data_IF_290730563092
#
_entry.id   IF_290730563092
#
_cell.length_a   1.000
_cell.length_b   1.000
_cell.length_c   1.000
_cell.angle_alpha   90.00
_cell.angle_beta   90.00
_cell.angle_gamma   90.00
#
_symmetry.space_group_name_H-M   'P 1'
#
loop_
_entity.id
_entity.type
_entity.pdbx_description
1 polymer ?
#
# COMPACT_ATOMS: atom_id res chain seq x y z
N UNK A 1 49.73 -55.65 -48.45
CA UNK A 1 49.79 -54.02 -48.24
C UNK A 1 49.11 -53.61 -47.92
N UNK A 2 48.69 -52.79 -46.53
CA UNK A 2 46.99 -52.60 -46.42
C UNK A 2 46.54 -51.09 -47.15
N UNK A 3 45.22 -51.24 -47.67
CA UNK A 3 44.37 -49.95 -48.09
C UNK A 3 44.22 -49.04 -47.08
N UNK A 4 44.53 -47.40 -46.80
CA UNK A 4 43.66 -46.81 -45.90
C UNK A 4 42.58 -45.82 -46.43
N UNK A 5 41.38 -45.96 -46.44
CA UNK A 5 40.58 -44.92 -46.66
C UNK A 5 40.57 -43.73 -46.15
N UNK A 6 40.80 -43.02 -46.10
CA UNK A 6 40.67 -41.52 -45.40
C UNK A 6 39.14 -41.01 -45.87
N UNK A 7 38.20 -41.23 -45.00
CA UNK A 7 36.71 -40.92 -45.07
C UNK A 7 36.65 -39.00 -44.35
N UNK A 8 36.81 -38.45 -45.42
CA UNK A 8 36.35 -37.27 -45.17
C UNK A 8 35.00 -36.60 -44.59
N UNK A 9 34.71 -36.82 -43.20
CA UNK A 9 33.33 -36.35 -43.04
C UNK A 9 33.42 -34.60 -42.80
N UNK A 10 33.13 -34.09 -43.60
CA UNK A 10 32.21 -32.69 -43.99
C UNK A 10 31.62 -32.77 -43.25
N UNK A 11 31.08 -32.45 -41.94
CA UNK A 11 30.55 -31.88 -41.14
C UNK A 11 29.41 -30.60 -41.74
N UNK A 12 28.56 -30.57 -42.21
CA UNK A 12 27.93 -29.53 -42.74
C UNK A 12 27.39 -29.08 -41.32
N UNK A 13 28.30 -27.73 -41.07
CA UNK A 13 27.41 -26.63 -40.53
C UNK A 13 26.75 -26.10 -41.03
N UNK A 14 25.24 -26.17 -41.09
CA UNK A 14 24.47 -25.46 -41.31
C UNK A 14 24.29 -24.18 -40.17
N UNK A 15 24.77 -22.78 -40.32
CA UNK A 15 24.65 -21.75 -39.47
C UNK A 15 22.95 -21.93 -38.94
N UNK A 16 22.88 -22.03 -37.88
CA UNK A 16 21.60 -22.11 -37.52
C UNK A 16 21.45 -20.37 -37.40
N UNK A 17 20.73 -19.72 -37.98
CA UNK A 17 20.25 -18.47 -38.11
C UNK A 17 19.57 -19.17 -37.05
N UNK A 18 19.45 -18.50 -35.60
CA UNK A 18 18.38 -18.17 -34.57
C UNK A 18 17.79 -17.13 -35.50
N UNK A 19 16.73 -17.24 -35.79
CA UNK A 19 16.00 -16.33 -35.80
C UNK A 19 15.63 -15.08 -34.72
N UNK A 20 16.41 -14.24 -34.58
CA UNK A 20 15.75 -13.45 -33.65
C UNK A 20 14.80 -12.51 -34.10
N UNK A 21 13.76 -12.24 -33.21
CA UNK A 21 12.76 -11.75 -33.63
C UNK A 21 13.44 -10.18 -33.91
N UNK A 22 12.84 -9.72 -35.34
CA UNK A 22 12.84 -8.49 -35.92
C UNK A 22 11.99 -7.29 -35.53
N UNK A 23 12.50 -7.12 -34.14
CA UNK A 23 11.22 -6.24 -33.92
C UNK A 23 11.21 -5.05 -34.69
N UNK A 24 12.41 -4.89 -35.40
CA UNK A 24 12.19 -3.59 -36.44
C UNK A 24 11.24 -3.77 -37.45
N UNK A 25 11.80 -4.60 -37.95
CA UNK A 25 10.90 -5.38 -39.21
C UNK A 25 9.49 -5.43 -38.63
N UNK A 26 9.07 -6.00 -37.56
CA UNK A 26 7.77 -6.52 -37.28
C UNK A 26 7.07 -5.07 -36.72
N UNK A 27 7.31 -3.86 -36.57
CA UNK A 27 7.30 -2.77 -36.24
C UNK A 27 6.52 -1.76 -37.86
N UNK A 28 7.77 -1.87 -38.13
CA UNK A 28 7.62 -1.55 -39.63
C UNK A 28 6.41 -2.16 -40.73
N UNK A 29 5.82 -3.30 -40.67
CA UNK A 29 5.26 -4.12 -40.89
C UNK A 29 3.66 -3.72 -40.10
N UNK A 30 3.70 -2.67 -39.30
CA UNK A 30 2.16 -2.32 -38.28
C UNK A 30 1.77 -3.63 -37.77
N UNK A 31 2.72 -4.08 -37.27
CA UNK A 31 2.15 -4.98 -36.48
C UNK A 31 1.27 -5.08 -35.31
N UNK A 32 0.35 -5.13 -34.62
CA UNK A 32 0.26 -4.20 -33.25
C UNK A 32 1.13 -5.12 -32.45
N UNK A 33 1.50 -4.02 -31.35
CA UNK A 33 2.72 -3.93 -30.24
C UNK A 33 2.48 -5.40 -29.73
N UNK A 34 1.14 -5.76 -29.30
CA UNK A 34 0.92 -7.03 -28.32
C UNK A 34 1.23 -8.47 -29.31
N UNK A 35 1.53 -8.50 -30.26
CA UNK A 35 2.00 -9.20 -31.31
C UNK A 35 3.67 -9.31 -31.31
N UNK A 36 3.99 -7.96 -31.83
CA UNK A 36 5.64 -7.93 -32.03
C UNK A 36 6.32 -8.38 -30.17
N UNK A 37 5.47 -8.29 -29.24
CA UNK A 37 6.13 -8.63 -28.10
C UNK A 37 5.72 -10.58 -28.08
N UNK A 38 4.58 -10.99 -28.43
CA UNK A 38 4.63 -12.17 -28.47
C UNK A 38 5.82 -12.92 -29.44
N UNK A 39 5.81 -12.28 -30.58
CA UNK A 39 6.75 -13.16 -31.42
C UNK A 39 8.56 -12.55 -30.37
N UNK A 40 8.79 -11.31 -30.62
CA UNK A 40 9.85 -11.77 -29.04
C UNK A 40 10.08 -12.75 -28.31
N UNK A 41 8.99 -12.83 -27.32
CA UNK A 41 8.91 -14.16 -26.44
C UNK A 41 9.05 -15.34 -26.83
N UNK A 42 8.20 -15.46 -28.12
CA UNK A 42 8.95 -16.64 -29.19
C UNK A 42 10.32 -16.96 -29.25
N UNK A 43 10.73 -16.06 -29.49
CA UNK A 43 12.55 -15.81 -30.29
C UNK A 43 13.02 -15.52 -28.65
N UNK A 44 12.84 -15.85 -27.68
CA UNK A 44 13.38 -15.64 -26.58
C UNK A 44 14.35 -15.02 -26.17
N UNK A 45 13.27 -13.46 -26.88
CA UNK A 45 14.10 -12.40 -26.49
C UNK A 45 13.22 -12.11 -24.84
N UNK A 46 13.79 -11.07 -24.06
CA UNK A 46 13.14 -11.00 -22.55
C UNK A 46 12.70 -9.84 -22.89
N UNK A 47 11.20 -9.57 -22.07
CA UNK A 47 10.11 -8.14 -22.39
C UNK A 47 11.17 -7.42 -22.10
N UNK A 48 12.18 -7.16 -21.18
CA UNK A 48 12.60 -5.40 -20.70
C UNK A 48 13.26 -5.73 -21.92
N UNK A 49 14.16 -6.56 -22.62
CA UNK A 49 14.78 -5.64 -24.16
C UNK A 49 13.94 -5.99 -25.35
N UNK A 50 12.96 -6.10 -25.57
CA UNK A 50 12.10 -6.57 -26.48
C UNK A 50 11.20 -4.99 -26.14
N UNK A 51 10.93 -4.61 -24.97
CA UNK A 51 10.38 -3.14 -24.48
C UNK A 51 11.60 -2.28 -24.92
N UNK A 52 13.15 -2.02 -24.41
CA UNK A 52 13.87 -1.62 -25.05
C UNK A 52 14.26 -0.82 -26.63
N UNK A 53 14.07 -2.29 -27.15
CA UNK A 53 14.02 -2.27 -28.39
C UNK A 53 13.06 -1.89 -29.47
N UNK A 54 11.60 -1.52 -28.82
CA UNK A 54 10.43 -0.80 -29.20
C UNK A 54 10.62 0.96 -29.08
N UNK A 55 11.04 0.81 -27.42
CA UNK A 55 10.96 2.64 -27.51
C UNK A 55 11.70 2.75 -27.99
N UNK A 56 12.91 2.51 -27.93
CA UNK A 56 13.76 3.15 -29.52
C UNK A 56 13.65 2.84 -30.67
N UNK A 57 12.74 1.88 -31.04
CA UNK A 57 12.43 2.11 -32.56
C UNK A 57 10.93 3.32 -32.79
N UNK A 58 10.47 2.95 -31.62
CA UNK A 58 8.82 3.31 -32.08
C UNK A 58 8.70 4.59 -30.74
N UNK A 59 8.93 5.47 -30.43
CA UNK A 59 9.11 6.03 -28.86
C UNK A 59 7.28 6.35 -28.99
N UNK A 60 7.01 7.25 -29.98
CA UNK A 60 5.39 7.72 -30.13
C UNK A 60 4.72 6.11 -29.52
N UNK A 61 5.04 5.00 -29.86
CA UNK A 61 4.10 4.10 -29.17
C UNK A 61 4.43 3.82 -28.01
N UNK A 62 5.18 4.04 -27.19
CA UNK A 62 5.53 3.93 -25.82
C UNK A 62 4.22 3.61 -24.28
N UNK A 63 3.18 4.56 -24.80
CA UNK A 63 2.39 4.22 -23.66
C UNK A 63 2.03 2.75 -24.41
N UNK A 64 1.53 2.37 -25.55
CA UNK A 64 0.77 1.53 -26.27
C UNK A 64 1.78 -0.33 -25.39
N UNK A 65 3.05 0.32 -25.53
CA UNK A 65 4.01 -0.57 -25.61
C UNK A 65 4.47 -1.00 -24.09
N UNK A 66 4.34 -0.05 -23.27
CA UNK A 66 4.64 -0.15 -21.70
C UNK A 66 3.11 -0.98 -21.18
N UNK A 67 1.68 -0.97 -21.85
CA UNK A 67 0.54 -1.19 -21.56
C UNK A 67 0.31 -2.81 -21.30
N UNK A 68 1.02 -3.22 -23.19
CA UNK A 68 1.23 -4.69 -23.50
C UNK A 68 1.76 -5.23 -22.67
N UNK A 69 2.68 -4.86 -22.46
CA UNK A 69 4.42 -5.69 -21.49
C UNK A 69 3.85 -6.23 -20.27
N UNK A 70 2.81 -5.01 -20.04
CA UNK A 70 2.34 -5.38 -18.45
C UNK A 70 1.22 -6.52 -18.59
N UNK A 71 0.21 -6.54 -19.51
CA UNK A 71 -0.34 -7.29 -19.97
C UNK A 71 -0.18 -8.79 -20.50
N UNK A 72 0.66 -8.69 -20.52
CA UNK A 72 1.54 -9.95 -21.00
C UNK A 72 2.71 -10.39 -19.63
N UNK A 73 3.14 -9.80 -19.09
CA UNK A 73 4.06 -9.82 -17.80
C UNK A 73 3.62 -8.95 -16.56
N UNK A 74 2.87 -9.32 -15.93
CA UNK A 74 2.39 -8.38 -14.54
C UNK A 74 3.37 -9.04 -13.41
N UNK A 75 3.47 -9.77 -13.63
CA UNK A 75 4.88 -10.18 -12.45
C UNK A 75 5.88 -9.58 -12.93
N UNK A 76 6.29 -9.24 -13.82
CA UNK A 76 7.94 -8.31 -14.27
C UNK A 76 7.18 -6.40 -14.31
N UNK A 77 6.43 -6.07 -13.21
CA UNK A 77 5.66 -4.57 -13.53
C UNK A 77 6.92 -3.93 -12.86
N UNK A 78 7.44 -3.98 -12.10
CA UNK A 78 9.20 -3.42 -11.24
C UNK A 78 9.63 -3.35 -12.14
N UNK A 79 10.45 -4.57 -13.23
CA UNK A 79 11.26 -3.93 -14.51
C UNK A 79 10.58 -3.75 -15.64
N UNK A 80 9.75 -3.93 -16.07
CA UNK A 80 9.07 -3.29 -16.97
C UNK A 80 8.95 -1.50 -17.11
N UNK A 81 8.59 -0.77 -15.63
CA UNK A 81 8.37 0.46 -15.46
C UNK A 81 9.60 0.67 -15.19
N UNK A 82 10.67 0.05 -14.54
CA UNK A 82 11.75 0.53 -14.56
C UNK A 82 12.70 0.92 -15.61
N UNK A 83 12.62 -0.03 -16.74
CA UNK A 83 12.74 0.01 -18.23
C UNK A 83 12.52 1.18 -18.67
N UNK A 84 11.11 1.51 -18.80
CA UNK A 84 10.08 2.33 -19.08
C UNK A 84 10.74 4.19 -19.08
N UNK A 85 11.29 4.19 -17.39
CA UNK A 85 11.48 5.13 -16.72
C UNK A 85 13.43 5.28 -17.15
N UNK A 86 13.95 4.78 -18.10
CA UNK A 86 15.10 4.53 -18.21
C UNK A 86 15.36 6.50 -18.33
N UNK A 87 16.30 7.36 -18.11
CA UNK A 87 16.96 8.08 -19.21
C UNK A 87 17.17 8.23 -20.45
N UNK A 88 17.35 7.52 -21.11
CA UNK A 88 17.86 7.32 -22.31
C UNK A 88 16.05 7.54 -23.35
N UNK A 89 14.99 7.56 -22.28
CA UNK A 89 13.57 7.33 -23.06
C UNK A 89 13.26 8.83 -22.83
N UNK A 90 13.58 9.21 -22.20
CA UNK A 90 13.02 10.91 -22.05
C UNK A 90 11.69 10.77 -21.44
N UNK A 91 10.72 9.51 -21.09
CA UNK A 91 9.39 9.82 -20.86
C UNK A 91 8.90 10.18 -19.49
N UNK A 92 7.92 10.75 -19.34
CA UNK A 92 7.20 11.40 -18.26
C UNK A 92 6.95 10.78 -17.17
N UNK A 93 7.26 10.47 -16.04
CA UNK A 93 7.54 9.24 -15.24
C UNK A 93 5.50 9.51 -15.01
N UNK A 94 4.33 10.62 -14.88
CA UNK A 94 3.27 9.87 -14.41
C UNK A 94 2.53 9.35 -15.69
N UNK A 95 2.99 9.44 -17.31
CA UNK A 95 2.37 9.18 -18.15
C UNK A 95 3.12 7.54 -18.19
N UNK A 96 4.10 6.78 -17.41
CA UNK A 96 4.24 5.60 -17.01
C UNK A 96 3.85 5.08 -16.66
N UNK A 97 3.51 5.78 -15.55
CA UNK A 97 2.76 5.02 -14.63
C UNK A 97 1.54 4.77 -14.98
N UNK A 98 0.33 5.54 -15.47
CA UNK A 98 -0.73 5.52 -15.82
C UNK A 98 -1.08 4.79 -17.20
N UNK A 99 0.47 4.41 -18.40
CA UNK A 99 0.40 2.95 -19.21
C UNK A 99 0.19 1.79 -18.48
N UNK A 100 1.24 1.93 -17.30
CA UNK A 100 1.44 0.39 -16.01
C UNK A 100 0.03 0.20 -15.64
N UNK A 101 -0.17 1.05 -15.27
CA UNK A 101 -1.75 0.83 -14.27
C UNK A 101 -3.10 0.83 -15.13
N UNK A 102 -3.41 1.00 -16.46
CA UNK A 102 -4.03 0.51 -17.31
C UNK A 102 -3.21 -0.96 -17.96
N UNK A 103 -2.54 -1.37 -17.81
CA UNK A 103 -2.08 -2.91 -18.50
C UNK A 103 -1.75 -3.75 -17.21
N UNK A 104 -1.46 -3.14 -15.91
CA UNK A 104 -1.73 -4.07 -14.54
C UNK A 104 -2.47 -3.18 -13.77
N UNK A 105 -3.69 -3.44 -13.24
CA UNK A 105 -3.88 -2.13 -12.17
C UNK A 105 -4.40 -3.00 -11.06
N UNK A 106 -3.79 -4.26 -10.69
CA UNK A 106 -3.86 -5.16 -9.36
C UNK A 106 -2.33 -4.55 -8.79
N UNK A 107 -1.57 -4.25 -9.85
CA UNK A 107 -0.02 -4.32 -9.61
C UNK A 107 0.18 -2.30 -9.40
N UNK A 108 -0.68 -1.71 -8.50
CA UNK A 108 -0.31 -0.56 -8.31
C UNK A 108 0.67 -0.38 -7.29
N UNK A 109 0.27 -1.62 -6.23
CA UNK A 109 1.14 -1.43 -5.01
C UNK A 109 2.66 -1.80 -5.71
N UNK A 110 3.35 -1.98 -6.68
CA UNK A 110 4.72 -2.60 -7.39
C UNK A 110 4.71 -1.05 -8.25
N UNK A 111 4.15 -0.93 -9.29
CA UNK A 111 4.34 0.47 -10.19
C UNK A 111 4.79 1.82 -9.26
N UNK A 112 3.74 1.89 -8.91
CA UNK A 112 3.84 3.36 -8.06
C UNK A 112 5.27 3.88 -7.07
N UNK A 113 5.51 2.76 -6.35
CA UNK A 113 6.82 2.90 -5.56
C UNK A 113 7.80 3.07 -6.59
N UNK A 114 7.92 2.06 -7.79
CA UNK A 114 9.16 1.45 -8.62
C UNK A 114 9.44 3.08 -9.65
N UNK A 115 8.63 3.73 -9.37
CA UNK A 115 7.99 4.91 -10.54
C UNK A 115 8.57 6.03 -9.55
N UNK A 116 8.38 6.01 -8.78
CA UNK A 116 9.27 6.90 -7.02
C UNK A 116 10.07 7.13 -7.06
N UNK A 117 10.83 5.78 -7.71
CA UNK A 117 11.72 5.49 -7.05
C UNK A 117 13.10 5.97 -8.03
N UNK A 118 12.71 5.58 -9.13
CA UNK A 118 13.09 5.62 -10.50
C UNK A 118 13.16 7.16 -10.99
N UNK A 119 12.39 7.86 -10.57
CA UNK A 119 11.82 8.93 -10.61
C UNK A 119 12.81 9.90 -10.26
N UNK A 120 13.47 11.44 -10.57
CA UNK A 120 13.66 12.53 -9.96
C UNK A 120 12.30 12.79 -8.70
N UNK A 121 12.89 13.00 -7.70
CA UNK A 121 11.91 13.40 -6.41
C UNK A 121 11.16 14.52 -6.77
N UNK A 122 10.82 15.52 -7.69
CA UNK A 122 9.67 16.11 -7.77
C UNK A 122 8.29 15.67 -8.50
N UNK A 123 8.61 14.65 -8.92
CA UNK A 123 7.53 14.08 -9.60
C UNK A 123 6.75 12.89 -8.66
N UNK A 124 7.10 12.93 -7.24
CA UNK A 124 6.56 11.81 -6.40
C UNK A 124 4.90 12.35 -6.26
N UNK A 125 4.98 13.24 -6.43
CA UNK A 125 3.56 13.94 -5.90
C UNK A 125 2.15 14.00 -7.13
N UNK A 126 3.15 14.49 -8.43
CA UNK A 126 2.59 13.85 -9.51
C UNK A 126 2.12 12.51 -9.91
N UNK A 127 2.74 11.28 -9.87
CA UNK A 127 2.57 10.01 -10.04
C UNK A 127 2.06 9.72 -8.65
N UNK A 128 1.94 9.69 -7.83
CA UNK A 128 0.60 9.38 -6.70
C UNK A 128 -0.60 10.00 -7.37
N UNK A 129 -0.51 12.06 -8.06
CA UNK A 129 -2.12 11.90 -8.47
C UNK A 129 -2.08 10.99 -9.41
N UNK A 130 -1.41 10.90 -10.87
CA UNK A 130 -1.49 10.04 -11.58
C UNK A 130 -2.09 9.10 -11.48
N UNK A 131 -2.27 8.23 -10.76
CA UNK A 131 -2.36 6.78 -9.93
C UNK A 131 -3.71 6.95 -9.65
N UNK A 132 -3.91 7.51 -8.57
CA UNK A 132 -5.27 8.04 -8.37
C UNK A 132 -6.36 8.04 -9.08
N UNK A 133 -5.88 9.35 -9.90
CA UNK A 133 -6.70 9.79 -10.79
C UNK A 133 -7.11 8.43 -12.26
N UNK A 134 -6.42 7.69 -12.12
CA UNK A 134 -6.65 6.40 -12.81
C UNK A 134 -7.36 4.86 -12.17
N UNK A 135 -7.66 5.84 -11.20
CA UNK A 135 -8.38 5.05 -10.16
C UNK A 135 -7.51 3.94 -9.43
N UNK A 136 -6.47 3.94 -9.05
CA UNK A 136 -5.29 3.03 -8.53
C UNK A 136 -5.87 3.09 -6.70
N UNK A 137 -6.11 1.96 -6.04
CA UNK A 137 -6.35 2.07 -5.01
C UNK A 137 -4.94 2.61 -3.71
N UNK A 138 -5.08 3.42 -3.40
CA UNK A 138 -4.43 4.23 -2.37
C UNK A 138 -4.13 3.23 -1.44
N UNK A 139 -4.29 2.65 -0.66
CA UNK A 139 -4.22 1.79 0.25
C UNK A 139 -2.71 0.57 0.42
N UNK A 140 -2.54 0.67 -1.10
CA UNK A 140 -1.67 -0.67 -1.80
C UNK A 140 -0.37 -0.09 -2.00
N UNK A 141 -0.27 1.28 -2.23
CA UNK A 141 0.67 1.89 -2.79
C UNK A 141 1.64 3.21 -1.60
N UNK A 142 0.29 4.02 -1.23
CA UNK A 142 0.54 5.01 -0.13
C UNK A 142 2.06 5.36 0.86
N UNK A 143 1.59 3.96 1.52
CA UNK A 143 2.28 3.35 2.71
C UNK A 143 3.52 3.53 2.19
N UNK A 144 3.74 2.39 0.99
CA UNK A 144 5.19 2.54 0.96
C UNK A 144 5.91 3.87 -0.21
N UNK A 145 5.11 4.31 -0.81
CA UNK A 145 5.43 5.88 -1.44
C UNK A 145 5.96 7.01 -0.33
N UNK A 146 5.26 6.85 0.89
CA UNK A 146 5.34 7.29 2.07
C UNK A 146 7.35 7.27 2.71
N UNK A 147 7.05 5.53 2.32
CA UNK A 147 8.19 5.27 3.26
C UNK A 147 10.00 5.60 2.24
N UNK A 148 9.68 5.33 0.94
CA UNK A 148 10.58 5.78 -0.13
C UNK A 148 10.88 7.15 -0.34
N UNK A 149 9.76 8.26 0.32
CA UNK A 149 9.96 9.33 0.01
C UNK A 149 9.45 10.10 1.75
N UNK A 150 10.13 9.82 2.46
CA UNK A 150 9.71 10.74 3.63
C UNK A 150 9.76 12.30 4.08
N UNK A 151 10.15 12.62 3.04
CA UNK A 151 10.25 14.22 3.31
C UNK A 151 9.15 14.68 2.49
N UNK A 152 8.71 13.92 1.79
CA UNK A 152 7.35 14.27 1.19
C UNK A 152 6.16 13.53 1.42
N UNK A 153 5.94 12.66 2.63
CA UNK A 153 5.21 11.72 3.16
C UNK A 153 4.11 12.72 3.43
N UNK A 154 4.22 14.08 3.82
CA UNK A 154 3.04 14.93 4.46
C UNK A 154 2.66 15.28 3.15
N UNK A 155 2.86 15.76 2.01
CA UNK A 155 2.37 16.43 0.82
C UNK A 155 1.80 14.91 0.20
N UNK A 156 2.12 14.09 0.07
CA UNK A 156 1.66 12.74 -0.53
C UNK A 156 0.45 12.42 -0.17
N UNK A 157 0.79 12.07 1.31
CA UNK A 157 -0.53 12.00 1.74
C UNK A 157 -1.82 12.91 2.12
N UNK A 158 -1.51 13.99 1.86
CA UNK A 158 -2.62 15.48 1.63
C UNK A 158 -3.30 15.18 0.25
N UNK A 159 -2.05 15.20 -0.34
CA UNK A 159 -2.51 15.20 -2.14
C UNK A 159 -3.83 13.90 -2.11
N UNK A 160 -3.11 12.45 -1.88
CA UNK A 160 -3.50 11.46 -2.24
C UNK A 160 -5.70 11.92 -1.43
N UNK A 161 -5.50 12.20 -0.89
CA UNK A 161 -6.56 12.92 0.35
C UNK A 161 -7.76 13.20 -0.16
N UNK A 162 -7.28 14.56 -0.73
CA UNK A 162 -7.64 15.50 -2.33
C UNK A 162 -8.16 15.14 -3.31
N UNK A 163 -7.01 14.25 -4.20
CA UNK A 163 -7.35 13.67 -5.46
C UNK A 163 -8.24 12.38 -4.76
N UNK A 164 -8.79 11.29 -4.11
CA UNK A 164 -9.07 10.63 -4.04
C UNK A 164 -9.71 10.54 -2.43
N UNK A 165 -11.17 11.47 -2.41
CA UNK A 165 -11.71 11.08 -1.09
C UNK A 165 -12.77 10.18 -0.66
N UNK A 166 -12.94 9.57 -1.92
CA UNK A 166 -13.30 8.21 -1.33
C UNK A 166 -13.00 7.25 -1.62
N UNK A 167 -11.80 7.47 -1.12
CA UNK A 167 -10.52 6.16 -0.89
C UNK A 167 -10.02 6.68 1.10
N UNK A 168 -10.84 8.11 1.58
CA UNK A 168 -10.02 8.55 2.80
C UNK A 168 -10.06 7.25 3.86
N UNK A 169 -11.07 6.54 3.89
CA UNK A 169 -11.00 5.54 4.83
C UNK A 169 -10.14 4.32 4.51
N UNK A 170 -9.67 4.00 3.76
CA UNK A 170 -8.63 2.84 3.07
C UNK A 170 -7.40 3.31 3.01
N UNK A 171 -7.08 4.86 2.82
CA UNK A 171 -6.18 5.53 2.60
C UNK A 171 -5.50 5.60 4.00
N UNK A 172 -6.41 5.41 4.81
CA UNK A 172 -5.74 6.16 6.47
C UNK A 172 -5.24 5.13 7.02
N UNK A 173 -6.24 3.94 6.70
CA UNK A 173 -5.89 2.69 7.57
C UNK A 173 -4.59 2.16 7.32
N UNK A 174 -4.50 2.25 5.73
CA UNK A 174 -3.52 1.68 5.95
C UNK A 174 -1.96 2.65 5.96
N UNK A 175 -1.94 3.45 5.77
CA UNK A 175 -0.91 4.53 6.13
C UNK A 175 -0.66 3.95 7.77
N UNK A 176 -1.36 4.64 8.59
CA UNK A 176 -1.45 4.69 9.84
C UNK A 176 -1.21 2.62 10.12
N UNK A 177 -1.51 1.58 9.91
CA UNK A 177 -0.89 0.36 9.91
C UNK A 177 0.30 0.19 9.69
N UNK A 178 0.73 1.18 8.68
CA UNK A 178 2.21 1.13 8.50
C UNK A 178 3.19 1.56 9.61
N UNK A 179 2.66 2.63 9.95
CA UNK A 179 3.49 3.20 11.10
C UNK A 179 2.50 4.08 12.48
N UNK A 180 2.36 3.18 13.11
CA UNK A 180 1.05 3.09 14.22
C UNK A 180 1.44 4.60 14.94
N UNK A 181 2.87 4.63 15.32
CA UNK A 181 3.07 5.67 16.31
C UNK A 181 3.14 7.12 15.77
N UNK A 182 2.92 7.16 14.44
CA UNK A 182 2.36 8.60 13.72
C UNK A 182 0.55 8.50 13.49
N UNK A 183 -0.20 7.85 14.21
CA UNK A 183 -1.61 8.09 14.15
C UNK A 183 -2.26 9.25 14.04
N UNK A 184 -1.80 10.31 15.26
CA UNK A 184 -2.15 11.20 15.63
C UNK A 184 -1.43 12.47 14.79
N UNK A 185 -0.21 12.31 13.78
CA UNK A 185 0.38 13.23 13.26
C UNK A 185 -0.35 13.19 11.50
N UNK A 186 -1.01 11.77 11.05
CA UNK A 186 -1.45 11.70 9.93
C UNK A 186 -3.32 12.03 10.13
N UNK A 187 -3.27 12.01 11.00
CA UNK A 187 -5.02 12.45 11.37
C UNK A 187 -4.83 13.89 11.48
N UNK A 188 -3.52 14.75 11.68
CA UNK A 188 -3.61 16.19 11.51
C UNK A 188 -3.26 16.75 10.16
N UNK A 189 -2.53 15.76 9.32
CA UNK A 189 -2.21 16.61 8.23
C UNK A 189 -3.41 16.05 7.53
N UNK A 190 -4.51 14.76 7.68
CA UNK A 190 -5.40 14.60 6.56
C UNK A 190 -6.71 15.77 7.22
N UNK A 191 -7.03 15.77 8.57
CA UNK A 191 -7.94 17.13 8.45
C UNK A 191 -7.54 18.69 8.07
N UNK A 192 -5.97 18.74 7.90
CA UNK A 192 -5.56 19.89 7.27
C UNK A 192 -5.82 19.96 5.77
N UNK A 193 -6.01 18.86 5.36
CA UNK A 193 -6.45 18.67 3.66
C UNK A 193 -7.50 18.41 3.57
N UNK A 194 -8.33 18.61 4.50
CA UNK A 194 -9.93 19.01 5.02
C UNK A 194 -10.48 17.84 4.33
N UNK A 195 -9.95 16.58 4.92
CA UNK A 195 -10.26 14.94 4.66
C UNK A 195 -11.61 15.08 5.26
N UNK A 196 -12.70 14.08 4.50
CA UNK A 196 -13.87 13.45 5.48
C UNK A 196 -13.49 12.93 7.02
N UNK A 197 -13.70 13.96 8.02
CA UNK A 197 -13.46 13.60 8.97
C UNK A 197 -13.65 12.55 9.59
N UNK A 198 -15.54 12.08 9.54
CA UNK A 198 -15.70 10.81 9.69
C UNK A 198 -15.09 9.38 9.50
N UNK A 199 -14.14 9.68 7.71
CA UNK A 199 -13.43 8.67 7.45
C UNK A 199 -12.17 8.26 8.16
N UNK A 200 -11.74 9.37 8.32
CA UNK A 200 -10.38 9.71 8.69
C UNK A 200 -9.89 9.27 10.21
N UNK A 201 -11.19 9.91 10.88
CA UNK A 201 -11.44 9.02 12.44
C UNK A 201 -11.90 7.55 12.65
N UNK A 202 -12.02 7.19 12.25
CA UNK A 202 -12.72 5.87 11.90
C UNK A 202 -11.80 4.66 11.78
N UNK A 203 -11.11 5.09 10.55
CA UNK A 203 -9.80 4.82 10.13
C UNK A 203 -8.17 4.48 11.16
N UNK A 204 -8.71 6.02 11.93
CA UNK A 204 -7.13 6.06 12.81
C UNK A 204 -8.05 5.04 14.15
N UNK A 205 -8.94 5.60 15.01
CA UNK A 205 -9.42 4.81 16.14
C UNK A 205 -8.85 3.28 16.04
N UNK A 206 -9.55 2.55 14.55
CA UNK A 206 -9.57 1.13 14.63
C UNK A 206 -8.00 0.81 14.38
N UNK A 207 -7.67 1.29 13.78
CA UNK A 207 -5.86 1.16 14.12
C UNK A 207 -4.87 1.36 15.00
N UNK A 208 -5.76 2.17 15.71
CA UNK A 208 -4.16 3.06 16.60
C UNK A 208 -5.77 2.54 17.80
N UNK A 209 -5.94 2.49 18.25
CA UNK A 209 -7.02 2.20 19.44
C UNK A 209 -6.23 2.66 20.77
N UNK A 210 -5.15 2.61 21.09
CA UNK A 210 -4.17 2.98 22.04
C UNK A 210 -4.08 4.72 22.26
N UNK A 211 -3.98 5.35 21.24
CA UNK A 211 -3.93 6.67 20.75
C UNK A 211 -5.25 7.10 20.55
N UNK A 212 -6.52 6.35 20.81
CA UNK A 212 -7.82 7.22 20.68
C UNK A 212 -8.29 8.62 21.32
N UNK A 213 -7.34 8.64 22.19
CA UNK A 213 -7.83 10.47 23.13
C UNK A 213 -7.12 11.23 22.77
N UNK A 214 -5.38 10.93 22.04
CA UNK A 214 -5.25 12.18 21.31
C UNK A 214 -5.31 12.09 19.79
N UNK A 215 -6.34 11.23 19.37
CA UNK A 215 -6.66 11.62 17.50
C UNK A 215 -7.90 12.40 18.13
N UNK A 216 -8.65 11.80 18.89
CA UNK A 216 -9.60 12.91 19.63
C UNK A 216 -9.41 14.47 19.87
N UNK A 217 -8.81 14.28 20.75
CA UNK A 217 -8.08 16.33 20.94
C UNK A 217 -7.70 16.61 19.42
N UNK A 218 -6.35 15.87 18.67
CA UNK A 218 -6.78 16.49 17.60
C UNK A 218 -7.79 16.93 16.63
N UNK A 219 -8.79 15.96 16.37
CA UNK A 219 -10.17 16.50 15.99
C UNK A 219 -10.54 17.62 16.73
N UNK A 220 -10.71 17.65 17.66
CA UNK A 220 -11.60 19.16 18.60
C UNK A 220 -10.26 20.04 18.14
N UNK A 221 -9.16 20.06 18.28
CA UNK A 221 -8.48 21.24 17.64
C UNK A 221 -8.54 21.68 16.31
N UNK A 222 -9.03 20.71 15.46
CA UNK A 222 -9.75 20.96 14.47
C UNK A 222 -11.15 21.61 14.19
N UNK A 223 -11.67 21.74 15.50
CA UNK A 223 -13.06 22.21 15.31
C UNK A 223 -14.04 21.24 14.29
N UNK A 224 -13.35 19.58 14.37
CA UNK A 224 -14.17 18.67 14.11
C UNK A 224 -15.35 18.58 15.18
N UNK A 225 -16.97 18.06 14.74
CA UNK A 225 -17.66 18.07 15.86
C UNK A 225 -17.84 16.98 16.79
N UNK A 226 -18.04 17.21 18.03
CA UNK A 226 -18.34 15.91 18.89
C UNK A 226 -18.75 14.73 18.60
N UNK A 227 -20.13 14.71 18.04
CA UNK A 227 -21.00 13.81 17.19
C UNK A 227 -20.03 13.05 16.25
N UNK A 228 -19.60 13.60 15.16
CA UNK A 228 -18.74 13.29 14.46
C UNK A 228 -17.32 12.51 15.23
N UNK A 229 -17.13 12.73 16.06
CA UNK A 229 -15.56 11.64 17.17
C UNK A 229 -16.48 11.21 17.93
N UNK A 230 -17.29 11.14 18.31
CA UNK A 230 -18.07 9.80 19.03
C UNK A 230 -18.87 8.77 18.33
N UNK A 231 -19.41 9.41 17.01
CA UNK A 231 -19.64 7.88 15.66
C UNK A 231 -18.37 7.70 15.32
N UNK A 232 -17.49 8.33 15.31
CA UNK A 232 -16.42 7.29 14.42
C UNK A 232 -15.81 6.15 15.88
N UNK A 233 -15.49 7.02 17.01
CA UNK A 233 -14.91 5.93 18.25
C UNK A 233 -15.89 4.43 18.18
N UNK A 234 -17.38 5.33 18.13
CA UNK A 234 -17.99 3.60 18.37
C UNK A 234 -17.98 2.65 16.96
N UNK A 235 -18.29 3.35 15.93
CA UNK A 235 -18.06 2.88 14.66
C UNK A 235 -16.93 1.95 14.77
N UNK A 236 -15.34 2.13 15.47
CA UNK A 236 -13.95 1.75 15.77
C UNK A 236 -14.51 0.38 17.24
N UNK A 237 -15.32 0.61 17.63
CA UNK A 237 -15.26 -0.01 19.27
C UNK A 237 -14.78 0.44 20.22
N UNK A 238 -14.18 1.79 20.37
CA UNK A 238 -13.37 2.56 21.16
C UNK A 238 -14.12 3.26 22.03
N UNK A 239 -13.64 2.87 23.35
CA UNK A 239 -14.47 4.22 24.59
C UNK A 239 -13.16 5.10 24.57
N UNK A 240 -13.94 6.32 24.62
CA UNK A 240 -12.93 7.31 24.98
C UNK A 240 -13.39 7.85 26.44
N UNK A 241 -12.24 8.17 27.16
CA UNK A 241 -12.37 8.59 28.44
C UNK A 241 -13.45 9.88 28.31
N UNK A 242 -13.12 10.77 27.48
CA UNK A 242 -14.08 12.10 27.02
C UNK A 242 -15.51 12.11 27.37
N UNK A 243 -15.39 10.99 26.96
CA UNK A 243 -17.01 10.55 26.44
C UNK A 243 -17.63 10.31 27.80
N UNK A 244 -17.25 9.66 29.11
CA UNK A 244 -17.38 9.58 30.10
C UNK A 244 -17.85 10.26 30.93
N UNK A 245 -17.17 11.72 30.80
CA UNK A 245 -17.81 12.99 31.66
C UNK A 245 -19.16 13.63 31.40
N UNK A 246 -19.67 13.57 30.17
CA UNK A 246 -21.38 13.96 30.34
C UNK A 246 -22.03 13.10 30.76
N UNK A 247 -21.90 11.99 31.16
CA UNK A 247 -22.67 10.89 31.99
C UNK A 247 -22.94 11.48 33.84
N UNK A 248 -22.51 12.75 34.01
CA UNK A 248 -22.78 12.81 35.41
C UNK A 248 -24.05 14.17 35.57
N UNK A 249 -25.25 14.00 34.97
CA UNK A 249 -26.35 14.72 35.41
C UNK A 249 -26.87 13.43 36.64
N UNK A 250 -26.99 13.79 38.10
CA UNK A 250 -27.00 13.16 39.10
C UNK A 250 -28.51 12.80 39.08
N UNK A 251 -28.73 11.19 39.68
CA UNK A 251 -29.71 10.71 40.38
C UNK A 251 -29.39 9.70 41.25
N UNK A 252 -29.13 10.29 42.73
CA UNK A 252 -29.00 9.41 43.91
C UNK A 252 -30.44 9.02 43.98
N UNK A 253 -30.77 8.00 43.24
CA UNK A 253 -32.28 7.50 44.43
C UNK A 253 -31.79 5.91 44.43
N UNK A 254 -31.96 5.54 46.11
CA UNK A 254 -31.40 4.54 46.80
C UNK A 254 -32.40 3.20 46.31
N UNK A 255 -31.73 2.22 47.05
CA UNK A 255 -32.89 1.05 47.75
C UNK A 255 -32.86 -0.50 46.94
N UNK A 256 -32.74 -1.16 47.27
CA UNK A 256 -32.48 -2.61 47.34
C UNK A 256 -33.90 -3.91 46.90
N UNK A 257 -33.45 -4.90 45.86
CA UNK A 257 -34.15 -6.39 46.29
C UNK A 257 -33.95 -7.67 45.71
N UNK A 258 -33.48 -8.34 45.98
CA UNK A 258 -32.97 -9.83 45.70
C UNK A 258 -34.51 -10.35 45.69
N UNK A 259 -34.04 -11.67 44.68
CA UNK A 259 -34.12 -12.95 44.48
C UNK A 259 -33.82 -13.58 43.57
N UNK A 260 -32.78 -14.60 43.33
CA UNK A 260 -33.47 -16.16 44.30
C UNK A 260 -31.98 -17.03 43.70
N UNK A 261 -31.23 -17.97 44.69
CA UNK A 261 -31.23 -19.08 44.82
C UNK A 261 -30.11 -20.02 44.24
N UNK A 262 -29.09 -20.18 44.77
CA UNK A 262 -29.07 -21.84 44.27
C UNK A 262 -28.18 -21.87 45.83
N UNK A 263 -29.13 -23.04 46.42
CA UNK A 263 -27.79 -22.99 47.49
C UNK A 263 -26.98 -24.95 47.36
N UNK A 264 -25.84 -24.62 48.26
CA UNK A 264 -25.19 -25.73 48.60
C UNK A 264 -24.52 -25.29 50.14
N UNK A 265 -24.89 -26.13 51.17
CA UNK A 265 -25.12 -26.28 52.59
C UNK A 265 -23.17 -26.22 52.85
N UNK A 266 -22.89 -25.63 53.85
CA UNK A 266 -21.35 -26.17 54.22
C UNK A 266 -21.45 -27.19 55.65
N UNK A 267 -20.31 -28.10 56.34
CA UNK A 267 -20.36 -28.03 57.28
C UNK A 267 -18.94 -27.17 58.22
N UNK A 268 -18.93 -26.39 59.22
CA UNK A 268 -18.66 -26.49 60.29
C UNK A 268 -17.37 -26.84 61.07
N UNK A 269 -17.07 -26.32 62.33
CA UNK A 269 -16.05 -25.98 62.96
C UNK A 269 -15.34 -25.30 62.36
N UNK A 270 -14.53 -24.20 63.68
CA UNK A 270 -14.53 -24.16 64.83
C UNK A 270 -13.47 -23.34 65.14
N UNK A 271 -13.34 -22.39 65.78
CA UNK A 271 -12.35 -22.17 67.59
C UNK A 271 -10.94 -21.64 67.36
N UNK A 272 -11.04 -20.42 67.67
CA UNK A 272 -9.34 -20.22 68.09
C UNK A 272 -8.09 -19.01 67.46
N UNK A 273 -8.09 -17.70 67.79
CA UNK A 273 -7.74 -16.96 68.98
C UNK A 273 -6.54 -17.69 69.40
N UNK A 274 -5.45 -16.89 70.07
CA UNK A 274 -5.01 -16.24 70.54
C UNK A 274 -3.92 -16.01 70.49
N UNK A 275 -3.56 -14.43 70.32
CA UNK A 275 -1.79 -14.52 70.86
C UNK A 275 -0.10 -15.26 70.37
N UNK A 276 0.66 -14.61 70.50
CA UNK A 276 1.33 -13.19 70.94
C UNK A 276 2.65 -12.74 70.36
N UNK A 277 3.13 -11.65 70.41
CA UNK A 277 4.48 -10.95 70.51
C UNK A 277 5.73 -11.99 70.23
N UNK A 278 6.70 -11.29 69.89
CA UNK A 278 8.32 -11.15 69.93
C UNK A 278 9.12 -12.26 69.82
N UNK A 279 10.32 -12.18 69.56
CA UNK A 279 11.22 -10.84 69.35
C UNK A 279 12.20 -10.88 67.87
N UNK A 280 13.35 -9.70 67.72
CA UNK A 280 14.44 -10.54 67.17
C UNK A 280 14.86 -11.00 65.91
N UNK A 281 15.53 -10.02 65.13
CA UNK A 281 16.74 -9.75 64.43
C UNK A 281 17.87 -10.43 65.02
N UNK A 282 18.84 -10.00 64.31
CA UNK A 282 19.82 -10.73 63.39
C UNK A 282 20.83 -11.36 62.62
N UNK A 283 21.28 -11.95 62.22
CA UNK A 283 22.55 -12.14 61.59
C UNK A 283 22.82 -13.23 60.33
#
# INVERSE_FOLDING_TARGET
>A
MRRTLIGLAVGLLLPVSIAQADIASDLKADLPIQTVLLNAAKAKVSTDEALRQILDAAPEQAYAAITAALQANPNQAASIVSVALDKHFNLSPPQVVSAALQGAPDKAGVIVPTAIVKSPGYYTVPIVQRALADGADGSKFLPQAMRTSPRQADSILRQALISAPAQTQSIMRAVIASQPDKATHYVRVALDAKAPAKDVLTAAFAVAPRQAEDIANVAREKAVPEESITSASKAANVTLASASKDGKSGTMVGGPTNTSTNQISAPSAGGGGGGGESTASPN
#
